data_IF_123282754109
#
_entry.id   IF_123282754109
#
_cell.length_a   1.000
_cell.length_b   1.000
_cell.length_c   1.000
_cell.angle_alpha   90.00
_cell.angle_beta   90.00
_cell.angle_gamma   90.00
#
_symmetry.space_group_name_H-M   'P 1'
#
loop_
_entity.id
_entity.type
_entity.pdbx_description
1 polymer ?
#
# COMPACT_ATOMS: atom_id res chain seq x y z
N UNK A 1 9.97 -9.95 -25.69
CA UNK A 1 9.49 -8.85 -25.41
C UNK A 1 10.14 -7.69 -26.38
N UNK A 2 10.24 -7.06 -26.18
CA UNK A 2 10.16 -5.76 -27.03
C UNK A 2 11.91 -5.24 -26.81
N UNK A 3 12.55 -5.56 -27.60
CA UNK A 3 13.97 -4.89 -27.71
C UNK A 3 14.30 -3.59 -27.69
N UNK A 4 14.93 -2.96 -26.26
CA UNK A 4 14.73 -1.56 -26.15
C UNK A 4 15.76 -0.31 -26.94
N UNK A 5 16.72 -1.25 -28.44
CA UNK A 5 17.00 -1.03 -29.08
C UNK A 5 16.93 -0.82 -30.71
N UNK A 6 16.22 -1.62 -31.01
CA UNK A 6 15.48 -1.98 -32.09
C UNK A 6 14.45 -2.06 -32.03
N UNK A 7 13.82 -2.73 -30.62
CA UNK A 7 12.09 -2.52 -31.35
C UNK A 7 11.66 -3.79 -31.53
N UNK A 8 12.16 -5.11 -31.79
CA UNK A 8 12.08 -5.89 -31.97
C UNK A 8 11.33 -7.18 -31.31
N UNK A 9 10.45 -7.93 -31.13
CA UNK A 9 9.65 -8.38 -30.79
C UNK A 9 10.44 -9.93 -30.17
N UNK A 10 11.26 -10.72 -30.80
CA UNK A 10 11.83 -11.85 -30.44
C UNK A 10 13.12 -11.66 -29.93
N UNK A 11 13.61 -12.76 -28.68
CA UNK A 11 14.44 -12.12 -27.91
C UNK A 11 14.67 -13.56 -27.13
N UNK A 12 16.08 -14.21 -27.14
CA UNK A 12 15.97 -15.68 -26.24
C UNK A 12 16.59 -15.11 -24.54
N UNK A 13 16.58 -16.00 -23.91
CA UNK A 13 16.95 -15.66 -22.54
C UNK A 13 18.51 -16.27 -22.47
N UNK A 14 19.55 -15.72 -22.15
CA UNK A 14 20.86 -16.69 -22.04
C UNK A 14 21.46 -16.63 -20.93
N UNK A 15 20.74 -15.68 -20.31
CA UNK A 15 21.18 -16.32 -18.19
C UNK A 15 19.94 -16.11 -17.41
N UNK A 16 19.59 -16.56 -16.44
CA UNK A 16 18.71 -16.44 -15.41
C UNK A 16 19.33 -16.61 -14.29
N UNK A 17 18.78 -15.59 -13.15
CA UNK A 17 19.14 -15.64 -11.65
C UNK A 17 18.36 -15.05 -10.97
N UNK A 18 18.16 -15.77 -9.73
CA UNK A 18 17.21 -15.65 -8.34
C UNK A 18 17.70 -14.83 -7.89
N UNK A 19 17.20 -13.19 -7.64
CA UNK A 19 17.60 -12.53 -6.70
C UNK A 19 17.34 -12.82 -5.06
N UNK A 20 17.42 -11.55 -4.44
CA UNK A 20 18.02 -12.09 -2.82
C UNK A 20 16.55 -12.93 -2.34
N UNK A 21 16.89 -13.69 -1.93
CA UNK A 21 15.86 -14.41 -1.01
C UNK A 21 14.40 -15.29 -1.84
N UNK A 22 14.83 -15.29 -2.95
CA UNK A 22 13.85 -15.58 -4.31
C UNK A 22 12.34 -14.39 -4.48
N UNK A 23 13.13 -13.32 -4.53
CA UNK A 23 12.04 -11.89 -4.33
C UNK A 23 11.75 -11.82 -6.08
N UNK A 24 13.06 -11.60 -7.00
CA UNK A 24 12.85 -11.70 -8.22
C UNK A 24 13.38 -12.41 -9.21
N UNK A 25 13.00 -12.47 -10.32
CA UNK A 25 14.09 -13.52 -11.43
C UNK A 25 14.80 -11.98 -12.53
N UNK A 26 16.14 -11.99 -12.41
CA UNK A 26 16.62 -11.37 -13.13
C UNK A 26 17.27 -12.36 -14.50
N UNK A 27 16.99 -11.58 -15.51
CA UNK A 27 17.11 -12.57 -16.70
C UNK A 27 18.49 -10.94 -17.51
N UNK A 28 18.95 -12.34 -18.06
CA UNK A 28 19.60 -11.35 -19.49
C UNK A 28 19.15 -12.15 -20.58
N UNK A 29 18.64 -11.09 -21.59
CA UNK A 29 18.40 -11.39 -22.64
C UNK A 29 18.80 -10.73 -23.53
N UNK A 30 18.92 -11.41 -25.03
CA UNK A 30 19.54 -11.28 -26.93
C UNK A 30 18.32 -11.09 -27.48
N UNK A 31 18.46 -9.94 -28.01
CA UNK A 31 17.68 -9.58 -28.66
C UNK A 31 17.89 -10.61 -30.50
N UNK A 32 16.64 -11.12 -30.98
CA UNK A 32 17.43 -12.19 -32.18
C UNK A 32 17.47 -11.03 -33.68
N UNK A 33 17.36 -10.12 -33.59
CA UNK A 33 17.82 -9.22 -34.70
C UNK A 33 18.87 -8.53 -34.27
N UNK A 34 18.99 -7.40 -33.84
CA UNK A 34 20.33 -6.93 -33.53
C UNK A 34 21.33 -7.16 -32.57
N UNK A 35 20.83 -8.55 -32.11
CA UNK A 35 21.89 -8.88 -31.41
C UNK A 35 22.12 -8.59 -29.77
N UNK A 36 21.69 -7.50 -29.44
CA UNK A 36 22.32 -6.82 -28.60
C UNK A 36 21.55 -7.36 -27.05
N UNK A 37 22.01 -7.19 -25.89
CA UNK A 37 22.09 -7.84 -24.87
C UNK A 37 21.01 -6.74 -24.05
N UNK A 38 20.31 -7.26 -22.77
CA UNK A 38 19.67 -5.95 -22.30
C UNK A 38 19.17 -7.20 -21.12
N UNK A 39 18.99 -6.47 -19.78
CA UNK A 39 18.47 -7.15 -18.58
C UNK A 39 17.19 -6.97 -18.06
N UNK A 40 16.32 -7.67 -18.13
CA UNK A 40 14.93 -7.83 -17.52
C UNK A 40 14.89 -8.19 -16.32
N UNK A 41 13.61 -7.90 -15.15
CA UNK A 41 13.27 -8.80 -13.98
C UNK A 41 11.95 -8.95 -13.82
N UNK A 42 11.83 -9.92 -13.12
CA UNK A 42 10.71 -10.24 -12.95
C UNK A 42 10.37 -10.48 -11.75
N UNK A 43 8.80 -9.60 -11.19
CA UNK A 43 8.61 -9.46 -10.04
C UNK A 43 7.06 -10.39 -9.78
N UNK A 44 6.90 -10.53 -8.61
CA UNK A 44 5.46 -11.11 -8.06
C UNK A 44 4.54 -10.34 -8.36
N UNK A 45 3.92 -9.65 -9.14
CA UNK A 45 2.52 -8.66 -9.03
C UNK A 45 1.80 -8.54 -7.70
N UNK A 46 2.50 -7.58 -7.30
CA UNK A 46 1.72 -6.75 -5.90
C UNK A 46 0.53 -6.70 -6.06
N UNK A 47 -0.69 -7.71 -4.78
CA UNK A 47 -1.67 -7.82 -5.56
C UNK A 47 -2.54 -6.89 -4.53
N UNK A 48 -2.24 -5.59 -3.79
CA UNK A 48 -2.98 -4.88 -2.96
C UNK A 48 -3.91 -4.19 -3.55
N UNK A 49 -4.94 -4.49 -3.24
CA UNK A 49 -6.00 -3.29 -3.69
C UNK A 49 -5.97 -1.87 -3.80
N UNK A 50 -6.43 -1.29 -5.39
CA UNK A 50 -6.70 -0.12 -5.42
C UNK A 50 -7.88 1.02 -4.36
N UNK A 51 -7.31 1.75 -4.45
CA UNK A 51 -8.46 2.76 -3.40
C UNK A 51 -9.05 3.66 -3.89
N UNK A 52 -10.41 3.22 -3.30
CA UNK A 52 -11.38 3.72 -4.41
C UNK A 52 -11.60 5.05 -3.75
N UNK A 53 -11.51 6.53 -3.87
CA UNK A 53 -11.62 7.78 -3.44
C UNK A 53 -13.18 8.44 -3.60
N UNK A 54 -13.44 9.19 -2.63
CA UNK A 54 -14.62 9.82 -2.75
C UNK A 54 -15.35 10.16 -4.05
N UNK A 55 -14.17 10.59 -4.78
CA UNK A 55 -14.73 11.09 -6.18
C UNK A 55 -14.86 10.17 -7.13
N UNK A 56 -14.44 9.06 -6.74
CA UNK A 56 -14.41 7.83 -7.63
C UNK A 56 -13.30 7.58 -8.11
N UNK A 57 -11.90 8.65 -7.81
CA UNK A 57 -10.78 8.36 -8.50
C UNK A 57 -10.18 6.89 -7.83
N UNK A 58 -9.63 6.45 -8.74
CA UNK A 58 -8.90 4.79 -7.93
C UNK A 58 -7.31 5.27 -8.28
N UNK A 59 -7.03 5.11 -6.58
CA UNK A 59 -5.27 5.27 -6.51
C UNK A 59 -4.32 3.72 -6.59
N UNK A 60 -3.38 3.67 -6.50
CA UNK A 60 -2.55 2.39 -6.15
C UNK A 60 -2.83 2.59 -4.80
N UNK A 61 -2.76 1.59 -3.39
CA UNK A 61 -1.90 1.34 -2.25
C UNK A 61 -0.64 2.08 -2.04
N UNK A 62 -0.66 3.04 -1.30
CA UNK A 62 0.45 3.40 -0.94
C UNK A 62 1.00 3.45 0.86
N UNK A 63 1.84 2.27 0.80
CA UNK A 63 2.06 2.04 2.13
C UNK A 63 2.72 3.40 3.03
N UNK A 64 3.45 4.50 2.33
CA UNK A 64 3.99 5.22 2.63
C UNK A 64 3.17 6.22 3.30
N UNK A 65 1.89 6.53 2.63
CA UNK A 65 1.01 7.47 2.61
C UNK A 65 0.40 6.78 3.99
N UNK A 66 -0.11 5.64 3.77
CA UNK A 66 -0.65 5.18 4.94
C UNK A 66 -0.08 5.56 6.69
N UNK A 67 1.48 5.03 6.86
CA UNK A 67 2.44 4.88 7.50
C UNK A 67 2.38 6.42 8.03
N UNK A 68 2.54 7.43 7.08
CA UNK A 68 2.41 8.73 7.53
C UNK A 68 1.04 9.29 8.16
N UNK A 69 0.00 9.14 7.92
CA UNK A 69 -1.42 9.33 8.45
C UNK A 69 -1.42 8.74 9.51
N UNK A 70 -0.80 7.24 10.17
CA UNK A 70 -0.61 7.19 11.61
C UNK A 70 0.66 7.71 12.58
N UNK A 71 1.64 7.94 11.72
CA UNK A 71 2.43 8.32 12.77
C UNK A 71 1.85 10.11 12.92
N UNK A 72 1.27 10.51 12.18
CA UNK A 72 0.74 11.85 12.43
C UNK A 72 0.03 12.09 13.37
N UNK A 73 -0.91 11.17 13.52
CA UNK A 73 -2.05 10.96 14.69
C UNK A 73 -1.70 10.63 15.82
N UNK A 74 -0.31 10.05 15.94
CA UNK A 74 0.33 9.48 16.94
C UNK A 74 1.00 10.17 17.60
N UNK A 75 1.27 11.83 16.84
CA UNK A 75 2.64 12.67 17.45
C UNK A 75 2.49 13.24 18.66
N UNK A 76 3.16 13.22 19.84
CA UNK A 76 3.21 13.25 20.86
C UNK A 76 2.92 12.69 21.67
N UNK A 77 2.53 11.16 21.58
CA UNK A 77 1.71 9.84 22.48
C UNK A 77 3.21 8.96 22.23
N UNK A 78 2.80 8.26 23.67
CA UNK A 78 3.71 7.11 23.86
C UNK A 78 3.67 6.24 22.81
N UNK A 79 3.49 5.94 21.49
CA UNK A 79 3.50 5.32 21.09
C UNK A 79 4.41 5.24 19.51
N UNK A 80 5.27 3.72 19.91
CA UNK A 80 6.54 3.81 19.61
C UNK A 80 6.56 3.71 18.08
N UNK A 81 7.26 3.87 17.44
CA UNK A 81 7.39 3.75 15.54
C UNK A 81 7.25 2.19 15.59
N UNK A 82 8.02 1.46 16.05
CA UNK A 82 7.74 -0.14 15.73
C UNK A 82 6.09 -0.60 15.53
N UNK A 83 5.49 0.21 16.85
CA UNK A 83 4.43 -0.63 17.05
C UNK A 83 3.01 0.05 15.95
N UNK A 84 3.74 1.90 15.15
CA UNK A 84 3.15 1.85 13.67
C UNK A 84 3.43 0.98 12.91
N UNK A 85 4.44 0.46 12.57
CA UNK A 85 4.83 -0.43 11.74
C UNK A 85 3.80 -1.88 11.76
N UNK A 86 3.87 -2.08 13.09
CA UNK A 86 3.17 -3.20 13.10
C UNK A 86 1.44 -3.12 12.90
N UNK A 87 1.03 -1.79 12.70
CA UNK A 87 -0.21 -2.19 12.74
C UNK A 87 -0.41 -1.60 11.04
N UNK A 88 0.86 -1.17 10.40
CA UNK A 88 0.49 -1.17 8.94
C UNK A 88 0.75 -2.52 8.38
N UNK A 89 2.13 -3.45 9.21
CA UNK A 89 1.91 -4.54 8.12
C UNK A 89 0.46 -5.48 8.39
N UNK A 90 -0.28 -5.22 9.64
CA UNK A 90 -1.23 -5.94 9.89
C UNK A 90 -2.76 -5.35 8.61
N UNK A 91 -2.25 -4.00 8.61
CA UNK A 91 -3.59 -3.89 7.35
C UNK A 91 -3.10 -4.12 6.28
N UNK A 92 -2.10 -4.40 5.86
CA UNK A 92 -1.43 -4.95 4.76
C UNK A 92 -1.65 -6.24 4.25
N UNK A 93 -1.83 -7.37 5.27
CA UNK A 93 -1.70 -8.60 5.85
C UNK A 93 -3.14 -8.86 5.58
N UNK A 94 -4.11 -7.88 5.83
CA UNK A 94 -5.51 -7.92 5.66
C UNK A 94 -6.26 -8.07 4.22
N UNK A 95 -5.06 -6.41 3.95
CA UNK A 95 -5.66 -6.44 2.21
C UNK A 95 -5.13 -7.37 1.18
N UNK A 96 -4.08 -8.27 1.51
CA UNK A 96 -3.55 -9.23 0.36
C UNK A 96 -4.74 -10.58 0.54
N UNK A 97 -5.28 -10.58 1.55
CA UNK A 97 -6.24 -11.70 2.03
C UNK A 97 -7.79 -11.51 1.03
N UNK A 98 -7.72 -10.22 1.07
CA UNK A 98 -9.13 -9.85 0.22
C UNK A 98 -9.16 -10.54 -1.11
N UNK A 99 -10.18 -11.12 -1.81
CA UNK A 99 -10.30 -11.23 -3.48
C UNK A 99 -10.68 -10.06 -4.13
N UNK A 100 -11.38 -8.90 -3.22
CA UNK A 100 -11.52 -7.99 -4.07
C UNK A 100 -10.08 -7.23 -4.62
N UNK A 101 -9.85 -6.60 -6.25
CA UNK A 101 -9.31 -5.47 -6.33
C UNK A 101 -9.49 -4.41 -5.59
N UNK A 102 -10.35 -3.67 -5.69
CA UNK A 102 -11.07 -2.47 -4.46
C UNK A 102 -10.98 -2.41 -3.62
N UNK A 103 -10.57 -1.62 -2.98
CA UNK A 103 -11.40 -1.10 -1.46
C UNK A 103 -11.62 0.28 -1.28
N UNK A 104 -12.64 0.58 -0.63
CA UNK A 104 -13.01 2.33 -0.31
C UNK A 104 -12.07 3.12 0.16
N UNK A 105 -11.85 4.18 0.20
CA UNK A 105 -11.00 4.93 1.36
C UNK A 105 -11.76 5.14 2.47
N UNK A 106 -13.17 4.77 2.64
CA UNK A 106 -13.95 4.53 3.74
C UNK A 106 -13.42 3.44 5.06
N UNK A 107 -13.52 2.02 4.19
CA UNK A 107 -13.18 0.99 4.46
C UNK A 107 -11.58 0.69 4.75
N UNK A 108 -10.93 1.39 4.28
CA UNK A 108 -9.69 1.45 4.50
C UNK A 108 -9.53 2.33 6.26
N UNK A 109 -10.18 2.99 6.25
CA UNK A 109 -10.05 4.21 6.96
C UNK A 109 -10.52 3.72 8.58
N UNK A 110 -11.82 2.87 8.35
CA UNK A 110 -12.79 2.46 9.19
C UNK A 110 -11.78 0.94 10.08
N UNK A 111 -11.26 0.14 8.63
CA UNK A 111 -9.66 -0.53 9.51
C UNK A 111 -8.55 0.07 10.14
N UNK A 112 -8.05 1.19 9.68
CA UNK A 112 -6.91 1.87 10.72
C UNK A 112 -7.58 2.29 11.83
N UNK A 113 -9.30 2.69 11.71
CA UNK A 113 -9.83 3.29 12.88
C UNK A 113 -9.70 2.27 14.52
N UNK A 114 -10.06 0.78 13.62
CA UNK A 114 -10.24 -0.08 14.30
C UNK A 114 -8.60 -0.33 15.43
N UNK A 115 -7.27 -0.54 14.65
CA UNK A 115 -6.45 -0.98 15.06
C UNK A 115 -5.86 0.48 15.96
N UNK A 116 -6.41 1.80 15.66
CA UNK A 116 -5.72 2.97 16.25
C UNK A 116 -6.60 2.91 17.92
N UNK A 117 -7.91 2.08 17.57
CA UNK A 117 -8.96 2.23 19.12
C UNK A 117 -8.07 1.38 20.04
N UNK A 118 -7.51 0.28 19.44
CA UNK A 118 -7.01 -0.41 20.35
C UNK A 118 -5.22 -0.18 21.03
N UNK A 119 -4.85 0.90 20.20
CA UNK A 119 -3.50 1.59 20.23
C UNK A 119 -3.13 2.23 21.43
N UNK A 120 -4.25 3.51 20.53
CA UNK A 120 -3.91 4.73 21.52
C UNK A 120 -4.81 5.86 20.89
N UNK A 121 -6.01 5.87 22.51
CA UNK A 121 -7.24 6.95 21.95
C UNK A 121 -7.49 7.52 22.13
N UNK A 122 -6.16 8.56 22.15
CA UNK A 122 -5.80 10.10 21.38
C UNK A 122 -5.63 9.84 19.94
N UNK A 123 -4.72 9.07 19.89
CA UNK A 123 -4.29 8.76 18.13
C UNK A 123 -5.70 8.54 17.10
N UNK A 124 -6.39 7.66 17.88
CA UNK A 124 -8.11 7.17 16.86
C UNK A 124 -8.78 8.64 17.06
N UNK A 125 -9.22 9.35 18.18
CA UNK A 125 -9.87 10.48 18.32
C UNK A 125 -9.19 11.41 16.77
N UNK A 126 -7.94 11.84 17.03
CA UNK A 126 -7.04 12.56 15.81
C UNK A 126 -7.74 12.09 14.72
N UNK A 127 -7.65 10.69 14.25
CA UNK A 127 -7.72 10.37 12.88
C UNK A 127 -8.91 10.10 12.26
N UNK A 128 -9.72 9.90 13.59
CA UNK A 128 -11.33 10.19 13.16
C UNK A 128 -11.69 11.22 12.82
N UNK A 129 -11.35 12.46 13.63
CA UNK A 129 -11.88 13.54 13.30
C UNK A 129 -11.23 13.87 11.41
N UNK A 130 -10.10 13.76 11.12
CA UNK A 130 -9.16 14.02 9.68
C UNK A 130 -10.32 13.23 8.68
N UNK A 131 -10.59 11.92 9.15
CA UNK A 131 -10.96 11.00 8.15
C UNK A 131 -12.32 10.84 7.54
N UNK A 132 -13.09 11.11 9.30
CA UNK A 132 -14.78 11.16 9.17
C UNK A 132 -15.34 12.75 8.65
N UNK A 133 -14.40 13.71 8.61
CA UNK A 133 -14.75 15.18 8.13
C UNK A 133 -16.00 15.57 9.10
N UNK A 134 -15.41 15.42 10.69
CA UNK A 134 -16.32 15.92 11.22
C UNK A 134 -17.19 17.38 11.01
N UNK A 135 -18.16 18.07 10.55
CA UNK A 135 -18.78 18.76 9.63
C UNK A 135 -19.43 20.12 10.86
N UNK A 136 -19.66 19.73 11.89
CA UNK A 136 -20.68 20.22 13.06
C UNK A 136 -19.79 19.54 14.34
N UNK A 137 -19.82 20.39 15.40
CA UNK A 137 -19.86 19.73 16.82
C UNK A 137 -20.81 19.10 17.04
N UNK A 138 -22.31 18.76 16.32
CA UNK A 138 -22.81 17.91 16.66
C UNK A 138 -22.63 16.17 16.26
N UNK A 139 -22.16 15.90 15.34
CA UNK A 139 -21.47 14.82 14.66
C UNK A 139 -19.79 14.64 15.78
N UNK A 140 -19.06 15.52 15.90
CA UNK A 140 -17.99 15.06 16.99
C UNK A 140 -18.97 14.76 18.53
N UNK A 141 -20.02 15.45 19.11
CA UNK A 141 -19.99 14.99 19.92
C UNK A 141 -20.62 13.60 20.07
N UNK A 142 -21.23 13.50 19.09
CA UNK A 142 -21.89 11.87 19.10
C UNK A 142 -21.24 11.11 19.10
N UNK A 143 -19.69 11.48 18.54
CA UNK A 143 -18.78 10.36 18.11
C UNK A 143 -18.25 9.76 19.47
N UNK A 144 -17.96 11.47 20.34
CA UNK A 144 -17.31 11.58 21.94
C UNK A 144 -18.51 10.71 23.02
N UNK A 145 -19.54 10.18 22.67
CA UNK A 145 -20.50 9.99 23.59
C UNK A 145 -20.84 8.35 23.57
N UNK A 146 -20.03 7.91 22.38
CA UNK A 146 -19.78 6.64 21.99
C UNK A 146 -18.06 5.98 22.63
N UNK A 147 -17.65 6.73 23.29
CA UNK A 147 -16.43 6.67 23.64
C UNK A 147 -16.39 6.49 25.22
#
# INVERSE_FOLDING_TARGET
MKCPFCGHSEDRVVDSRVGRDGEFIRRRRECLKCHRRYTTYEYVEDVLPHVVKRDGRREPFDRQKLRGSILKACEKRSVGVQAVDDVVAEIEARLHERAEKEITSKELGELVMEHLQKLDQVAYVRFASVYRHFRDIGEFKIGRAHV
#
